data_IF_835752811325
#
_entry.id   IF_835752811325
#
_cell.length_a   1.000
_cell.length_b   1.000
_cell.length_c   1.000
_cell.angle_alpha   90.00
_cell.angle_beta   90.00
_cell.angle_gamma   90.00
#
_symmetry.space_group_name_H-M   'P 1'
#
loop_
_entity.id
_entity.type
_entity.pdbx_description
1 polymer ?
#
# COMPACT_ATOMS: atom_id res chain seq x y z
N UNK A 1 2.50 -15.26 21.14
CA UNK A 1 2.74 -13.79 21.42
C UNK A 1 2.30 -13.11 20.16
N UNK A 2 1.30 -13.21 19.00
CA UNK A 2 1.20 -12.59 17.95
C UNK A 2 1.16 -10.69 18.13
N UNK A 3 2.26 -10.25 18.11
CA UNK A 3 2.19 -9.05 17.92
C UNK A 3 0.69 -8.05 17.57
N UNK A 4 0.14 -7.44 17.70
CA UNK A 4 -1.10 -6.75 16.89
C UNK A 4 -0.31 -5.63 15.66
N UNK A 5 1.08 -5.88 15.69
CA UNK A 5 1.18 -4.67 14.56
C UNK A 5 1.76 -5.41 13.32
N UNK A 6 0.85 -6.98 12.59
CA UNK A 6 0.54 -6.93 11.62
C UNK A 6 -0.72 -6.73 10.77
N UNK A 7 -1.08 -5.34 10.47
CA UNK A 7 -2.46 -5.26 10.03
C UNK A 7 -2.42 -5.54 8.47
N UNK A 8 -1.71 -6.37 7.81
CA UNK A 8 -1.58 -6.62 6.17
C UNK A 8 -1.37 -5.20 5.77
N UNK A 9 -0.92 -4.14 6.19
CA UNK A 9 -0.74 -3.12 5.34
C UNK A 9 0.89 -2.74 4.81
N UNK A 10 1.37 -3.75 4.58
CA UNK A 10 2.47 -3.97 4.00
C UNK A 10 2.63 -4.43 2.95
N UNK A 11 3.30 -3.78 1.85
CA UNK A 11 3.96 -4.52 0.52
C UNK A 11 4.30 -6.24 0.69
N UNK A 12 3.48 -7.30 0.16
CA UNK A 12 4.00 -8.29 -0.19
C UNK A 12 5.51 -8.66 -0.42
N UNK A 13 6.17 -7.45 -1.18
CA UNK A 13 7.13 -7.68 -2.05
C UNK A 13 8.26 -7.20 -1.48
N UNK A 14 8.12 -5.73 -0.59
CA UNK A 14 9.12 -5.05 -0.36
C UNK A 14 9.16 -4.97 1.53
N UNK A 15 8.19 -5.55 1.94
CA UNK A 15 7.92 -5.40 3.40
C UNK A 15 7.67 -4.25 4.15
N UNK A 16 7.40 -2.97 3.37
CA UNK A 16 7.42 -1.40 3.44
C UNK A 16 5.86 -0.99 3.32
N UNK A 17 5.68 -0.12 4.58
CA UNK A 17 4.11 -0.35 4.91
C UNK A 17 3.26 0.77 3.34
N UNK A 18 2.46 0.60 2.71
CA UNK A 18 1.79 1.42 2.23
C UNK A 18 1.47 2.99 2.09
N UNK A 19 1.52 3.39 1.30
CA UNK A 19 0.82 4.73 1.91
C UNK A 19 0.10 5.60 0.51
N UNK A 20 -0.43 6.63 0.74
CA UNK A 20 -1.77 7.06 -0.22
C UNK A 20 -0.43 7.69 -1.29
N UNK A 21 0.35 7.91 -1.62
CA UNK A 21 1.19 8.45 -2.40
C UNK A 21 2.15 7.83 -2.79
N UNK A 22 3.78 7.53 -2.07
CA UNK A 22 4.48 6.90 -3.07
C UNK A 22 4.53 5.68 -2.68
N UNK A 23 4.38 5.05 -1.89
CA UNK A 23 3.77 3.51 -1.79
C UNK A 23 2.50 3.07 -1.89
N UNK A 24 1.55 3.94 -3.02
CA UNK A 24 0.26 3.45 -3.14
C UNK A 24 -0.16 2.05 -3.98
N UNK A 25 -1.41 1.54 -3.27
CA UNK A 25 -1.22 0.12 -3.38
C UNK A 25 -1.89 0.05 -4.63
N UNK A 26 -1.27 -0.64 -5.51
CA UNK A 26 -1.87 -0.94 -6.73
C UNK A 26 -2.39 -2.72 -7.10
N UNK A 27 -3.58 -2.55 -7.85
CA UNK A 27 -4.06 -4.10 -8.34
C UNK A 27 -3.40 -4.36 -9.73
N UNK A 28 -2.87 -5.53 -9.84
CA UNK A 28 -2.64 -5.91 -11.18
C UNK A 28 -3.97 -6.71 -11.57
N UNK A 29 -4.32 -6.11 -12.25
CA UNK A 29 -5.71 -6.08 -13.09
C UNK A 29 -6.23 -7.56 -13.54
N UNK A 30 -4.77 -8.45 -13.64
CA UNK A 30 -4.89 -9.59 -14.49
C UNK A 30 -5.06 -11.00 -13.41
N UNK A 31 -4.70 -10.47 -11.99
CA UNK A 31 -4.55 -11.81 -10.86
C UNK A 31 -5.44 -11.10 -9.99
N UNK A 32 -5.36 -9.68 -9.55
CA UNK A 32 -6.34 -9.14 -8.47
C UNK A 32 -5.12 -9.10 -7.18
N UNK A 33 -3.83 -9.41 -7.35
CA UNK A 33 -2.57 -8.96 -6.22
C UNK A 33 -2.47 -7.89 -6.24
N UNK A 34 -2.28 -7.06 -5.28
CA UNK A 34 -1.86 -6.30 -4.49
C UNK A 34 -0.56 -5.54 -4.45
N UNK A 35 -0.03 -4.74 -5.20
CA UNK A 35 1.72 -4.72 -4.73
C UNK A 35 2.16 -2.87 -5.14
N UNK A 36 2.74 -1.90 -4.12
CA UNK A 36 3.02 -0.77 -3.75
C UNK A 36 3.60 -0.42 -4.94
N UNK A 37 3.30 0.67 -5.49
CA UNK A 37 3.59 2.32 -6.92
C UNK A 37 4.78 1.55 -6.94
N UNK A 38 6.30 1.81 -6.06
CA UNK A 38 7.44 1.85 -6.16
C UNK A 38 7.77 0.59 -6.63
N UNK A 39 7.56 -0.54 -6.29
CA UNK A 39 7.45 -2.23 -6.47
C UNK A 39 6.83 -2.25 -7.91
N UNK A 40 6.08 -1.96 -8.06
CA UNK A 40 5.11 -1.78 -9.69
C UNK A 40 5.53 -1.35 -10.54
N UNK A 41 6.44 -0.05 -10.10
CA UNK A 41 7.60 0.73 -10.87
C UNK A 41 8.55 0.07 -11.46
N UNK A 42 9.29 -0.75 -10.53
CA UNK A 42 10.22 -1.63 -11.27
C UNK A 42 10.27 -3.11 -12.08
N UNK A 43 8.41 -3.74 -12.00
CA UNK A 43 8.39 -4.87 -12.50
C UNK A 43 7.30 -4.33 -13.77
N UNK A 44 7.71 -2.97 -14.13
CA UNK A 44 6.99 -2.51 -15.70
C UNK A 44 8.05 -3.09 -16.67
N UNK A 45 7.74 -4.07 -17.67
CA UNK A 45 8.50 -4.28 -18.60
C UNK A 45 7.63 -3.18 -20.04
N UNK A 46 8.71 -2.43 -20.37
CA UNK A 46 8.79 -1.04 -21.54
C UNK A 46 9.32 -1.55 -22.70
N UNK A 47 9.71 -2.52 -22.39
CA UNK A 47 10.55 -3.33 -23.48
C UNK A 47 9.88 -4.24 -24.44
N UNK A 48 8.84 -4.91 -24.07
CA UNK A 48 7.68 -5.82 -24.63
C UNK A 48 7.40 -5.22 -25.38
N UNK A 49 6.48 -5.57 -26.63
CA UNK A 49 5.62 -4.92 -27.89
C UNK A 49 4.28 -4.48 -26.86
N UNK A 50 3.88 -5.00 -25.87
CA UNK A 50 2.85 -3.91 -25.01
C UNK A 50 3.05 -4.15 -23.81
N UNK A 51 3.24 -2.62 -23.21
CA UNK A 51 3.88 -2.75 -21.60
C UNK A 51 3.14 -3.66 -21.11
N UNK A 52 3.48 -4.39 -19.97
CA UNK A 52 3.10 -5.17 -19.19
C UNK A 52 4.18 -5.48 -17.70
N UNK A 53 3.08 -5.86 -17.02
CA UNK A 53 3.92 -6.41 -15.52
C UNK A 53 3.19 -7.38 -15.18
N UNK A 54 4.45 -8.67 -15.18
CA UNK A 54 4.42 -10.09 -14.49
C UNK A 54 4.26 -10.13 -13.45
N UNK A 55 2.83 -10.42 -12.93
CA UNK A 55 2.59 -10.96 -11.14
C UNK A 55 3.91 -11.43 -10.98
N UNK A 56 4.71 -11.35 -9.69
CA UNK A 56 5.77 -11.94 -9.16
C UNK A 56 5.10 -12.41 -8.08
N UNK A 57 4.36 -13.02 -7.57
CA UNK A 57 3.31 -14.09 -6.72
C UNK A 57 2.74 -15.57 -7.70
N UNK A 58 2.12 -14.97 -8.75
CA UNK A 58 1.31 -15.90 -9.57
C UNK A 58 1.96 -16.03 -11.18
N UNK A 59 2.99 -15.19 -11.79
CA UNK A 59 3.20 -15.01 -12.92
C UNK A 59 2.52 -14.50 -13.80
N UNK A 60 0.89 -14.32 -13.21
CA UNK A 60 -0.05 -14.11 -13.91
C UNK A 60 0.18 -12.60 -15.11
N UNK A 61 -0.01 -12.22 -16.67
CA UNK A 61 0.34 -11.26 -16.80
C UNK A 61 -0.38 -9.98 -16.79
N UNK A 62 -0.50 -8.47 -16.68
CA UNK A 62 -0.98 -7.67 -16.55
C UNK A 62 -0.83 -6.38 -17.98
N UNK A 63 -1.37 -6.33 -18.75
CA UNK A 63 -1.24 -5.49 -19.83
C UNK A 63 -1.59 -4.35 -19.46
N UNK A 64 -0.72 -3.00 -19.49
CA UNK A 64 -0.96 -1.71 -19.50
C UNK A 64 -1.49 -0.77 -20.62
N UNK A 65 -2.28 0.15 -20.07
CA UNK A 65 -2.78 0.76 -21.26
C UNK A 65 -1.67 2.13 -21.66
N UNK A 66 -1.36 2.54 -21.19
CA UNK A 66 -0.09 3.42 -20.89
C UNK A 66 1.44 2.56 -20.31
N UNK A 67 2.73 3.34 -21.02
CA UNK A 67 3.90 2.24 -20.41
C UNK A 67 3.87 2.95 -19.33
N UNK A 68 3.51 2.93 -17.98
CA UNK A 68 3.73 3.50 -17.03
C UNK A 68 2.67 2.82 -15.74
N UNK A 69 3.33 3.26 -14.43
CA UNK A 69 2.67 2.29 -13.23
C UNK A 69 1.44 3.24 -12.89
N UNK A 70 1.23 4.03 -13.43
CA UNK A 70 -0.25 4.93 -13.09
C UNK A 70 -1.15 4.61 -14.09
N UNK A 71 -0.98 3.38 -14.89
CA UNK A 71 -2.07 2.56 -15.64
C UNK A 71 -2.58 1.73 -15.21
N UNK A 72 -1.71 1.08 -14.04
CA UNK A 72 -2.67 0.35 -12.72
C UNK A 72 -4.24 1.33 -11.40
N UNK A 73 -4.66 0.11 -11.48
CA UNK A 73 -5.88 0.36 -10.40
C UNK A 73 -4.89 0.69 -9.18
N UNK A 74 -5.31 2.21 -8.28
CA UNK A 74 -5.69 1.97 -6.95
C UNK A 74 -6.57 0.90 -6.21
N UNK A 75 -6.00 0.55 -5.01
CA UNK A 75 -6.63 -0.06 -4.54
C UNK A 75 -7.54 0.40 -3.14
N UNK A 76 -8.62 1.18 -3.63
CA UNK A 76 -9.56 2.29 -2.57
C UNK A 76 -9.52 1.83 -1.51
N UNK A 77 -10.39 0.72 -1.51
CA UNK A 77 -10.71 -0.04 -0.19
C UNK A 77 -9.39 -0.18 0.72
N UNK A 78 -8.06 -0.86 0.37
CA UNK A 78 -6.51 -0.91 0.97
C UNK A 78 -6.23 0.92 1.40
N UNK A 79 -6.55 1.63 0.82
CA UNK A 79 -5.80 3.01 0.50
C UNK A 79 -6.93 3.72 1.90
N UNK A 80 -8.10 3.72 1.94
CA UNK A 80 -8.99 3.94 3.00
C UNK A 80 -8.99 3.34 4.48
N UNK A 81 -9.26 1.88 4.26
CA UNK A 81 -8.27 1.07 5.62
C UNK A 81 -6.92 1.83 6.29
N UNK A 82 -5.70 2.03 5.42
CA UNK A 82 -4.74 2.81 5.80
C UNK A 82 -5.13 4.35 6.49
N UNK A 83 -5.91 5.23 5.60
CA UNK A 83 -6.74 6.59 6.25
C UNK A 83 -7.14 6.28 7.73
N UNK A 84 -8.09 5.44 7.97
CA UNK A 84 -9.09 4.82 8.68
C UNK A 84 -8.21 4.64 9.95
N UNK A 85 -6.56 4.15 9.70
CA UNK A 85 -5.99 3.32 10.85
C UNK A 85 -5.00 4.65 11.16
N UNK A 86 -4.43 5.20 10.73
CA UNK A 86 -3.76 6.48 10.82
C UNK A 86 -4.52 7.15 11.92
N UNK A 87 -5.88 7.67 11.63
CA UNK A 87 -6.63 8.85 12.23
C UNK A 87 -6.73 8.05 13.43
N UNK A 88 -7.35 6.95 13.73
CA UNK A 88 -7.11 6.38 15.18
C UNK A 88 -6.10 6.47 15.98
N UNK A 89 -4.59 5.96 15.23
CA UNK A 89 -3.27 6.05 16.36
C UNK A 89 -3.50 7.47 16.35
N UNK A 90 -3.82 8.60 15.69
CA UNK A 90 -3.61 9.94 15.63
C UNK A 90 -4.50 10.51 16.64
N UNK A 91 -5.50 10.20 16.94
CA UNK A 91 -6.95 10.37 18.00
C UNK A 91 -6.43 9.46 19.49
N UNK A 92 -5.65 8.64 19.21
CA UNK A 92 -5.25 8.30 20.58
C UNK A 92 -4.21 8.87 21.60
N UNK A 93 -3.56 9.54 21.00
CA UNK A 93 -2.45 10.54 21.22
C UNK A 93 -2.71 11.71 22.05
N UNK A 94 -3.09 11.67 23.19
CA UNK A 94 -3.95 12.52 24.20
C UNK A 94 -2.12 13.39 24.27
N UNK A 95 -2.41 14.42 24.47
CA UNK A 95 -1.18 15.41 24.07
C UNK A 95 -0.49 14.89 25.67
N UNK A 96 1.35 14.89 25.69
CA UNK A 96 1.51 15.04 26.59
C UNK A 96 1.03 15.86 27.76
N UNK A 97 0.76 17.41 27.11
CA UNK A 97 0.19 18.39 27.86
C UNK A 97 -0.98 17.63 28.98
N UNK A 98 -2.17 16.79 28.26
CA UNK A 98 -3.09 16.22 28.86
C UNK A 98 -3.13 15.53 30.23
N UNK A 99 -1.81 14.26 29.79
CA UNK A 99 -1.75 13.59 30.39
C UNK A 99 -1.11 14.20 32.18
N UNK A 100 -0.77 15.10 31.76
CA UNK A 100 0.06 16.36 33.16
C UNK A 100 -0.94 16.61 33.76
N UNK A 101 -2.33 16.73 33.28
CA UNK A 101 -3.06 17.34 34.04
C UNK A 101 -3.92 16.57 35.18
N UNK A 102 -4.12 15.21 34.50
CA UNK A 102 -4.98 14.16 35.09
C UNK A 102 -3.86 13.37 36.05
N UNK A 103 -2.73 13.56 36.24
CA UNK A 103 -1.77 13.50 37.60
C UNK A 103 -1.47 14.46 38.53
N UNK A 104 -2.75 15.54 38.53
CA UNK A 104 -2.33 16.70 39.25
C UNK A 104 -4.01 16.81 40.14
N UNK A 105 -4.85 15.91 39.82
CA UNK A 105 -6.25 15.98 40.30
C UNK A 105 -5.84 14.83 41.21
#
# INVERSE_FOLDING_TARGET
MSNISDVGLECALCHENYAAEIRTPRVLHGCGHTVCQTCCSALVDVSAPIAQVVCPFDRTVTLLTEPCVFSLKKNYALIEIIERHKNFTQSDRISPLLVSVLHQL
#
